data_IF_143606988530
#
_entry.id   IF_143606988530
#
_cell.length_a   1.000
_cell.length_b   1.000
_cell.length_c   1.000
_cell.angle_alpha   90.00
_cell.angle_beta   90.00
_cell.angle_gamma   90.00
#
_symmetry.space_group_name_H-M   'P 1'
#
loop_
_entity.id
_entity.type
_entity.pdbx_description
1 polymer ?
#
# COMPACT_ATOMS: atom_id res chain seq x y z
N UNK A 1 5.38 14.69 -13.48
CA UNK A 1 6.32 13.66 -12.64
C UNK A 1 6.05 12.63 -12.92
N UNK A 2 7.09 11.83 -13.66
CA UNK A 2 6.50 10.40 -13.76
C UNK A 2 6.91 9.20 -12.67
N UNK A 3 7.56 9.62 -11.68
CA UNK A 3 8.23 8.86 -10.61
C UNK A 3 6.47 8.99 -9.94
N UNK A 4 5.76 10.31 -9.51
CA UNK A 4 4.97 10.77 -8.81
C UNK A 4 3.29 10.25 -9.34
N UNK A 5 3.44 9.30 -10.60
CA UNK A 5 2.42 8.70 -11.20
C UNK A 5 2.57 7.27 -11.08
N UNK A 6 4.15 7.23 -11.29
CA UNK A 6 4.20 5.66 -10.40
C UNK A 6 4.00 5.20 -8.94
N UNK A 7 4.06 6.06 -8.25
CA UNK A 7 3.54 5.85 -6.96
C UNK A 7 2.14 5.79 -6.46
N UNK A 8 1.36 6.50 -6.87
CA UNK A 8 -0.03 6.57 -7.26
C UNK A 8 -0.72 5.28 -7.83
N UNK A 9 -0.25 5.03 -8.70
CA UNK A 9 -0.59 3.86 -9.25
C UNK A 9 -0.63 2.70 -8.81
N UNK A 10 0.69 2.54 -8.24
CA UNK A 10 1.02 1.71 -7.27
C UNK A 10 0.18 1.15 -5.88
N UNK A 11 -0.02 2.47 -5.21
CA UNK A 11 -0.58 2.67 -3.64
C UNK A 11 -1.84 2.47 -3.98
N UNK A 12 -2.25 2.69 -5.49
CA UNK A 12 -4.33 1.97 -5.71
C UNK A 12 -4.23 0.94 -6.19
N UNK A 13 -3.03 0.21 -7.02
CA UNK A 13 -3.19 -1.04 -6.78
C UNK A 13 -3.24 -2.19 -5.56
N UNK A 14 -2.01 -1.60 -4.72
CA UNK A 14 -2.22 -2.02 -2.98
C UNK A 14 -4.17 -1.91 -2.87
N UNK A 15 -4.39 -0.87 -2.55
CA UNK A 15 -5.89 -1.20 -1.89
C UNK A 15 -6.91 -1.27 -2.67
N UNK A 16 -6.75 -1.72 -4.00
CA UNK A 16 -7.74 -2.50 -5.05
C UNK A 16 -7.63 -3.91 -4.48
N UNK A 17 -6.49 -4.66 -4.17
CA UNK A 17 -5.96 -6.23 -3.77
C UNK A 17 -6.69 -6.08 -2.29
N UNK A 18 -5.66 -5.48 -1.06
CA UNK A 18 -7.31 -5.38 -0.24
C UNK A 18 -7.96 -5.24 0.48
N UNK A 19 -8.39 -4.59 -0.79
CA UNK A 19 -10.47 -3.72 -0.52
C UNK A 19 -10.84 -5.34 -1.50
N UNK A 20 -10.52 -5.95 -2.22
CA UNK A 20 -10.86 -7.33 -2.88
C UNK A 20 -10.69 -8.43 -1.69
N UNK A 21 -9.67 -8.30 -0.56
CA UNK A 21 -9.68 -9.44 0.45
C UNK A 21 -10.40 -9.01 1.56
N UNK A 22 -11.11 -8.02 1.65
CA UNK A 22 -11.97 -7.78 2.22
C UNK A 22 -13.41 -8.65 2.13
N UNK A 23 -13.56 -8.64 0.90
CA UNK A 23 -14.69 -9.22 0.37
C UNK A 23 -14.73 -10.76 0.55
N UNK A 24 -13.29 -10.93 0.74
CA UNK A 24 -13.57 -12.95 1.15
C UNK A 24 -13.34 -12.55 2.81
N UNK A 25 -12.78 -12.22 3.31
CA UNK A 25 -12.38 -11.96 4.93
C UNK A 25 -12.24 -10.57 5.41
N UNK A 26 -14.31 -10.51 6.33
CA UNK A 26 -14.16 -9.11 6.70
C UNK A 26 -13.52 -8.75 7.86
N UNK A 27 -12.30 -9.37 8.29
CA UNK A 27 -11.25 -9.24 9.63
C UNK A 27 -10.14 -8.26 9.19
N UNK A 28 -9.98 -8.22 7.60
CA UNK A 28 -9.28 -7.29 6.52
C UNK A 28 -9.34 -6.07 6.69
N UNK A 29 -10.78 -5.78 7.20
CA UNK A 29 -11.14 -4.10 6.70
C UNK A 29 -10.33 -3.09 7.69
N UNK A 30 -9.68 -3.79 9.25
CA UNK A 30 -8.81 -3.04 9.65
C UNK A 30 -7.51 -2.23 8.81
N UNK A 31 -6.78 -3.74 8.26
CA UNK A 31 -6.12 -3.15 7.19
C UNK A 31 -6.62 -2.27 5.92
N UNK A 32 -7.03 -2.31 5.62
CA UNK A 32 -7.89 -1.55 4.02
C UNK A 32 -7.96 -0.56 4.96
N UNK A 33 -8.86 0.19 6.10
CA UNK A 33 -9.01 1.57 6.46
C UNK A 33 -7.90 1.78 6.72
N UNK A 34 -6.53 1.09 7.65
CA UNK A 34 -5.67 1.58 7.78
C UNK A 34 -4.79 2.44 6.42
N UNK A 35 -4.99 1.47 5.43
CA UNK A 35 -3.82 2.11 4.59
C UNK A 35 -4.66 3.48 3.64
N UNK A 36 -5.99 3.20 3.76
CA UNK A 36 -6.61 4.34 2.79
C UNK A 36 -6.44 5.60 3.96
N UNK A 37 -6.39 5.62 4.96
CA UNK A 37 -5.76 6.76 6.10
C UNK A 37 -4.71 7.71 5.22
N UNK A 38 -3.46 6.96 4.48
CA UNK A 38 -2.68 7.86 3.65
C UNK A 38 -3.41 7.73 2.61
N UNK A 39 -4.25 7.52 1.81
CA UNK A 39 -4.83 7.70 -0.05
C UNK A 39 -4.16 9.11 -0.26
N UNK A 40 -4.91 10.10 0.19
CA UNK A 40 -4.52 11.52 -0.02
C UNK A 40 -2.82 11.54 -0.44
N UNK A 41 -2.12 10.76 0.67
CA UNK A 41 -0.33 11.45 0.43
C UNK A 41 0.21 10.44 -0.23
N UNK A 42 -0.47 9.37 -0.72
CA UNK A 42 0.33 8.93 -2.12
C UNK A 42 0.14 9.14 -3.24
N UNK A 43 -1.28 9.86 -3.47
CA UNK A 43 -2.11 10.01 -4.38
C UNK A 43 -1.89 11.47 -5.05
N UNK A 44 -1.46 12.41 -3.93
CA UNK A 44 -0.98 13.37 -4.41
C UNK A 44 -0.14 13.93 -5.10
N UNK A 45 0.70 15.01 -6.20
CA UNK A 45 1.41 15.28 -7.19
C UNK A 45 2.26 15.52 -6.25
N UNK A 46 2.21 15.86 -4.93
CA UNK A 46 3.65 16.33 -3.74
C UNK A 46 4.20 15.07 -3.26
N UNK A 47 3.98 13.69 -3.66
CA UNK A 47 3.72 12.76 -2.86
C UNK A 47 5.44 12.55 -2.92
N UNK A 48 6.17 13.13 -3.82
CA UNK A 48 7.54 12.78 -3.91
C UNK A 48 8.39 14.08 -2.90
N UNK A 49 7.85 14.77 -2.50
CA UNK A 49 8.33 15.87 -1.42
C UNK A 49 8.13 15.05 -0.11
N UNK A 50 7.36 14.12 -0.12
CA UNK A 50 7.32 13.34 1.59
C UNK A 50 8.06 12.21 1.70
N UNK A 51 9.07 11.41 0.32
CA UNK A 51 9.07 10.18 0.40
C UNK A 51 9.60 9.50 1.87
N UNK A 52 10.40 9.87 2.61
CA UNK A 52 10.69 9.36 4.04
C UNK A 52 8.90 9.09 4.88
N UNK A 53 8.24 9.93 4.87
CA UNK A 53 7.08 9.39 5.85
C UNK A 53 6.58 8.70 4.80
N UNK A 54 6.25 8.41 4.08
CA UNK A 54 5.38 7.49 2.96
C UNK A 54 6.43 6.07 3.30
N UNK A 55 7.73 5.77 3.64
CA UNK A 55 8.41 4.98 3.70
C UNK A 55 8.25 4.42 4.83
N UNK A 56 8.86 4.89 5.55
CA UNK A 56 7.81 4.91 7.58
C UNK A 56 6.77 4.22 7.53
N UNK A 57 5.41 4.65 6.58
CA UNK A 57 4.19 4.36 6.87
C UNK A 57 4.34 2.54 5.94
N UNK A 58 5.17 2.51 4.71
CA UNK A 58 5.04 1.60 4.56
C UNK A 58 5.54 0.31 5.32
N UNK A 59 6.35 0.37 5.86
CA UNK A 59 7.70 -0.18 6.78
C UNK A 59 5.84 -0.51 8.12
N UNK A 60 5.17 0.66 8.31
CA UNK A 60 4.14 0.08 9.46
C UNK A 60 3.03 -0.71 8.83
N UNK A 61 2.54 -0.99 7.49
CA UNK A 61 1.66 -1.18 6.23
C UNK A 61 2.15 -2.73 6.52
N UNK A 62 3.95 -3.06 6.34
CA UNK A 62 4.08 -4.49 5.76
C UNK A 62 4.12 -5.11 7.22
N UNK A 63 4.55 -4.57 8.53
CA UNK A 63 4.30 -4.92 9.76
C UNK A 63 2.59 -5.22 10.45
N UNK A 64 2.18 -4.47 9.85
CA UNK A 64 0.28 -4.64 10.65
C UNK A 64 -0.25 -5.67 9.13
N UNK A 65 0.21 -5.71 8.14
CA UNK A 65 -0.29 -7.01 7.00
C UNK A 65 0.31 -8.47 7.80
N UNK A 66 1.12 -8.81 8.82
CA UNK A 66 1.45 -9.51 9.62
C UNK A 66 0.60 -10.31 10.04
N UNK A 67 -0.13 -9.43 10.19
CA UNK A 67 -1.72 -9.46 11.56
C UNK A 67 -3.23 -10.41 10.73
N UNK A 68 -2.49 -10.16 9.11
CA UNK A 68 -3.68 -11.15 8.89
C UNK A 68 -3.28 -12.16 7.37
N UNK A 69 -4.30 -13.11 7.32
CA UNK A 69 -4.23 -13.75 6.88
C UNK A 69 -5.04 -13.92 5.56
N UNK A 70 -4.44 -13.45 4.31
CA UNK A 70 -4.56 -13.05 2.66
C UNK A 70 -4.99 -14.32 2.00
N UNK A 71 -5.50 -14.55 0.71
CA UNK A 71 -5.38 -15.76 -0.24
C UNK A 71 -4.28 -15.70 -0.13
N UNK A 72 -3.72 -16.97 -0.79
CA UNK A 72 -2.09 -17.31 -1.53
C UNK A 72 -1.71 -16.23 -2.63
N UNK A 73 -2.42 -16.27 -3.10
CA UNK A 73 -2.32 -15.26 -4.45
C UNK A 73 -2.15 -13.73 -4.63
N UNK A 74 -3.03 -13.29 -3.75
CA UNK A 74 -2.66 -12.14 -3.02
C UNK A 74 -1.99 -11.65 -2.29
N UNK A 75 -1.48 -12.30 -1.13
CA UNK A 75 -0.70 -12.39 -0.35
C UNK A 75 0.79 -12.02 -0.50
N UNK A 76 1.12 -12.85 -2.02
CA UNK A 76 2.44 -12.43 -2.48
C UNK A 76 2.34 -10.97 -3.08
N UNK A 77 1.47 -11.28 -4.14
CA UNK A 77 0.97 -9.49 -4.51
C UNK A 77 0.65 -8.22 -4.00
N UNK A 78 0.32 -7.81 -2.47
CA UNK A 78 0.39 -7.56 -1.39
C UNK A 78 1.49 -7.03 -1.24
N UNK A 79 2.45 -8.04 -0.70
CA UNK A 79 3.94 -7.80 -0.23
C UNK A 79 4.59 -7.34 -1.36
N UNK A 80 4.19 -7.28 -2.39
CA UNK A 80 5.35 -7.21 -3.72
C UNK A 80 4.83 -5.90 -4.15
N UNK A 81 3.80 -5.38 -4.05
CA UNK A 81 3.34 -4.22 -4.40
C UNK A 81 4.16 -3.19 -3.43
N UNK A 82 3.89 -3.19 -2.03
CA UNK A 82 4.51 -2.89 -0.85
C UNK A 82 5.88 -2.27 -1.18
N UNK A 83 6.78 -3.50 -1.15
CA UNK A 83 8.22 -3.54 -1.51
C UNK A 83 8.35 -2.60 -2.84
N UNK A 84 7.77 -2.68 -4.16
CA UNK A 84 7.99 -2.07 -5.24
C UNK A 84 7.78 -0.62 -4.72
N UNK A 85 6.50 -0.17 -4.21
CA UNK A 85 6.58 1.04 -3.47
C UNK A 85 7.33 1.66 -2.85
N UNK A 86 8.29 0.83 -1.53
CA UNK A 86 9.24 1.06 -0.89
C UNK A 86 10.97 1.52 -1.80
N UNK A 87 10.38 0.22 -2.76
CA UNK A 87 12.05 0.41 -4.09
C UNK A 87 11.17 2.19 -5.00
N UNK A 88 10.63 2.18 -5.53
CA UNK A 88 10.25 3.61 -5.96
C UNK A 88 10.17 5.03 -5.20
N UNK A 89 9.78 5.08 -3.64
CA UNK A 89 10.06 5.95 -2.54
C UNK A 89 11.68 6.10 -2.57
N UNK A 90 12.61 4.93 -2.47
CA UNK A 90 14.18 4.73 -2.50
C UNK A 90 15.23 5.38 -3.71
N UNK A 91 14.14 5.82 -4.66
CA UNK A 91 14.67 6.16 -5.87
C UNK A 91 15.04 7.84 -6.00
#
# INVERSE_FOLDING_TARGET
>A
MVESQEIKDQYLSLLNRVENEVTLNPLISSYYDYLNTFREAFTNESNVLHKEHLKEFLIGANRYSDEFSFSEKNDQHIRMNINTLYEILNR
#
